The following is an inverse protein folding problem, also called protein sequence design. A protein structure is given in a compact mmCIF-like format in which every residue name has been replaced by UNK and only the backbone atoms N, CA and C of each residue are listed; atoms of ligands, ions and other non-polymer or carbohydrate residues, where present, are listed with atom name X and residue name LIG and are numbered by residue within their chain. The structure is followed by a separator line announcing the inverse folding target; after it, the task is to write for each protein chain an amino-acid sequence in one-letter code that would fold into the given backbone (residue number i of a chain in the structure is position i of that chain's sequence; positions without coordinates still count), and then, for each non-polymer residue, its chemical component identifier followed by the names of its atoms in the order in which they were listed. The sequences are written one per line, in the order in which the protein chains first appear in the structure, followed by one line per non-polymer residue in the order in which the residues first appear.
data_IF_102736290010
#
_entry.id   IF_102736290010
#
_cell.length_a   1.000
_cell.length_b   1.000
_cell.length_c   1.000
_cell.angle_alpha   90.00
_cell.angle_beta   90.00
_cell.angle_gamma   90.00
#
_symmetry.space_group_name_H-M   'P 1'
#
loop_
_entity.id
_entity.type
_entity.pdbx_description
1 polymer ?
#
# COMPACT_ATOMS: atom_id res chain seq x y z
N UNK A 1 -38.91 -26.17 -25.37
CA UNK A 1 -37.71 -25.81 -25.50
C UNK A 1 -36.67 -26.67 -24.50
N UNK A 2 -35.70 -27.42 -25.20
CA UNK A 2 -35.21 -28.60 -24.45
C UNK A 2 -33.53 -27.73 -24.36
N UNK A 3 -34.05 -27.13 -22.76
CA UNK A 3 -32.42 -27.10 -22.02
C UNK A 3 -31.02 -28.08 -22.67
N UNK A 4 -30.22 -27.24 -23.69
CA UNK A 4 -28.98 -28.03 -23.93
C UNK A 4 -28.57 -28.46 -22.47
N UNK A 5 -27.21 -29.50 -22.43
CA UNK A 5 -26.80 -29.75 -20.60
C UNK A 5 -25.78 -28.55 -20.99
N UNK A 6 -25.62 -27.28 -19.78
CA UNK A 6 -24.65 -26.72 -19.51
C UNK A 6 -23.25 -27.91 -19.94
N UNK A 7 -22.41 -27.03 -20.54
CA UNK A 7 -21.08 -28.26 -21.10
C UNK A 7 -20.32 -28.29 -19.54
N UNK A 8 -20.15 -29.43 -19.28
CA UNK A 8 -19.55 -29.76 -17.85
C UNK A 8 -18.17 -30.36 -18.20
N UNK A 9 -17.38 -29.55 -18.05
CA UNK A 9 -16.04 -29.57 -18.59
C UNK A 9 -15.20 -30.65 -17.43
N UNK A 10 -14.98 -32.13 -18.46
CA UNK A 10 -14.54 -33.39 -16.88
C UNK A 10 -12.99 -32.61 -16.52
N UNK A 11 -12.57 -33.47 -15.77
CA UNK A 11 -11.41 -32.67 -15.15
C UNK A 11 -10.45 -34.22 -14.37
N UNK A 12 -9.54 -34.05 -14.68
CA UNK A 12 -8.85 -35.55 -14.38
C UNK A 12 -7.83 -35.01 -13.54
N UNK A 13 -7.47 -35.26 -12.25
CA UNK A 13 -6.43 -35.15 -11.28
C UNK A 13 -5.35 -35.83 -11.92
N UNK A 14 -4.04 -35.16 -12.03
CA UNK A 14 -2.51 -35.67 -12.11
C UNK A 14 -1.95 -36.78 -11.18
N UNK A 15 -2.26 -36.61 -10.41
CA UNK A 15 -1.62 -37.58 -9.01
C UNK A 15 -2.34 -38.81 -8.70
N UNK A 16 -3.45 -38.46 -8.66
CA UNK A 16 -4.31 -39.86 -8.18
C UNK A 16 -5.04 -40.20 -9.61
N UNK A 17 -4.95 -39.92 -10.54
CA UNK A 17 -5.39 -40.26 -12.06
C UNK A 17 -6.76 -40.33 -12.06
N UNK A 18 -7.56 -39.72 -10.94
CA UNK A 18 -8.84 -40.12 -11.04
C UNK A 18 -9.33 -38.37 -11.85
N UNK A 19 -10.83 -39.38 -12.55
CA UNK A 19 -11.51 -38.69 -13.79
C UNK A 19 -12.93 -38.37 -13.12
N UNK A 20 -13.09 -36.73 -12.96
CA UNK A 20 -14.50 -36.03 -12.41
C UNK A 20 -14.83 -35.76 -13.39
N UNK A 21 -16.34 -35.77 -13.50
CA UNK A 21 -17.28 -35.40 -14.81
C UNK A 21 -17.58 -33.64 -14.65
N UNK A 22 -16.96 -33.50 -13.71
CA UNK A 22 -17.49 -32.01 -13.60
C UNK A 22 -16.06 -31.30 -12.55
N UNK A 23 -15.59 -30.22 -12.72
CA UNK A 23 -15.07 -28.90 -11.78
C UNK A 23 -15.33 -29.08 -10.15
N UNK A 24 -16.92 -29.00 -10.24
CA UNK A 24 -17.84 -29.04 -9.06
C UNK A 24 -18.02 -30.42 -7.73
N UNK A 25 -17.94 -31.45 -8.75
CA UNK A 25 -17.66 -33.14 -8.35
C UNK A 25 -16.13 -33.10 -7.83
N UNK A 26 -14.97 -32.64 -8.63
CA UNK A 26 -13.30 -32.87 -8.05
C UNK A 26 -13.43 -31.64 -6.55
N UNK A 27 -14.16 -30.63 -7.05
CA UNK A 27 -14.18 -29.39 -5.81
C UNK A 27 -14.43 -30.24 -4.45
N UNK A 28 -16.20 -30.44 -4.22
CA UNK A 28 -16.20 -31.59 -3.36
C UNK A 28 -15.60 -32.54 -3.10
N UNK A 29 -14.79 -33.46 -3.72
CA UNK A 29 -14.23 -34.71 -3.63
C UNK A 29 -12.55 -34.04 -3.24
N UNK A 30 -12.11 -32.79 -2.95
CA UNK A 30 -11.05 -32.21 -2.60
C UNK A 30 -11.34 -31.43 -1.21
N UNK A 31 -12.47 -31.12 -1.46
CA UNK A 31 -13.15 -30.11 0.06
C UNK A 31 -12.50 -28.96 -0.42
N UNK A 32 -12.39 -28.60 -1.77
CA UNK A 32 -11.72 -27.25 -1.98
C UNK A 32 -12.86 -26.28 -2.56
N UNK A 33 -13.19 -24.64 -2.65
CA UNK A 33 -13.83 -24.11 -4.06
C UNK A 33 -13.47 -24.59 -5.21
N UNK A 34 -14.74 -24.69 -5.53
CA UNK A 34 -14.70 -24.70 -7.22
C UNK A 34 -14.03 -23.76 -8.24
N UNK A 35 -13.72 -22.71 -7.64
CA UNK A 35 -12.92 -21.71 -8.22
C UNK A 35 -11.49 -22.17 -8.27
N UNK A 36 -10.87 -22.42 -7.22
CA UNK A 36 -9.45 -23.24 -6.92
C UNK A 36 -9.32 -24.28 -8.02
N UNK A 37 -9.98 -25.20 -8.41
CA UNK A 37 -9.96 -26.37 -9.61
C UNK A 37 -10.45 -25.41 -10.94
N UNK A 38 -11.30 -24.30 -10.54
CA UNK A 38 -11.41 -23.88 -12.15
C UNK A 38 -9.79 -23.27 -12.66
N UNK A 39 -9.18 -22.58 -11.78
CA UNK A 39 -8.12 -22.50 -11.93
C UNK A 39 -6.97 -22.74 -12.22
N UNK A 40 -7.09 -24.00 -11.07
CA UNK A 40 -5.89 -24.94 -11.36
C UNK A 40 -5.59 -25.64 -12.58
N UNK A 41 -7.33 -26.22 -13.42
CA UNK A 41 -7.08 -26.65 -14.68
C UNK A 41 -6.86 -25.48 -16.00
N UNK A 42 -6.88 -24.72 -15.53
CA UNK A 42 -6.94 -23.17 -16.61
C UNK A 42 -5.43 -22.98 -17.10
N UNK A 43 -4.53 -23.03 -15.57
CA UNK A 43 -3.03 -22.20 -15.35
C UNK A 43 -2.12 -22.90 -15.00
N UNK A 44 -2.14 -24.21 -14.91
CA UNK A 44 -1.72 -25.07 -14.04
C UNK A 44 -0.90 -25.26 -13.02
N UNK A 45 -1.54 -24.41 -12.05
CA UNK A 45 -1.38 -23.91 -10.78
C UNK A 45 -1.97 -25.07 -9.72
N UNK A 46 -1.26 -25.68 -8.74
CA UNK A 46 -1.83 -26.22 -7.55
C UNK A 46 -3.01 -26.30 -6.95
N UNK A 47 -3.86 -26.57 -6.63
CA UNK A 47 -5.40 -26.75 -5.91
C UNK A 47 -5.13 -27.96 -4.80
N UNK A 48 -4.87 -27.51 -3.38
CA UNK A 48 -4.71 -28.20 -2.37
C UNK A 48 -3.35 -29.36 -2.36
N UNK A 49 -2.49 -28.73 -3.15
CA UNK A 49 -1.39 -29.78 -3.66
C UNK A 49 -1.34 -30.40 -4.85
N UNK A 50 -2.38 -30.76 -5.50
CA UNK A 50 -3.15 -31.12 -6.33
C UNK A 50 -3.16 -30.51 -8.21
N UNK A 51 -2.76 -31.45 -9.28
CA UNK A 51 -2.73 -31.08 -10.10
C UNK A 51 -3.81 -31.30 -11.03
N UNK A 52 -4.79 -30.48 -11.74
CA UNK A 52 -6.07 -30.47 -12.76
C UNK A 52 -5.43 -30.40 -13.99
N UNK A 53 -6.24 -30.70 -14.86
CA UNK A 53 -6.58 -30.72 -16.23
C UNK A 53 -7.75 -31.19 -16.56
N UNK A 54 -8.08 -30.30 -18.12
CA UNK A 54 -9.40 -30.80 -18.63
C UNK A 54 -9.51 -31.92 -19.02
N UNK A 55 -10.13 -32.96 -19.15
CA UNK A 55 -10.36 -33.91 -19.55
C UNK A 55 -11.00 -33.75 -21.11
N UNK A 56 -10.28 -34.25 -22.26
CA UNK A 56 -10.37 -33.91 -23.83
C UNK A 56 -9.73 -33.25 -24.44
N UNK A 57 -8.60 -32.65 -23.81
CA UNK A 57 -7.21 -32.28 -24.06
C UNK A 57 -6.39 -33.22 -24.11
N UNK A 58 -5.10 -32.52 -25.20
CA UNK A 58 -3.98 -33.95 -24.67
C UNK A 58 -3.11 -33.41 -23.20
N UNK A 59 -2.94 -34.32 -22.91
CA UNK A 59 -2.07 -34.24 -21.40
C UNK A 59 -0.83 -33.61 -21.56
N UNK A 60 -1.43 -32.24 -20.72
CA UNK A 60 -0.85 -31.15 -20.56
C UNK A 60 0.95 -31.62 -19.98
N UNK A 61 1.98 -31.62 -21.13
CA UNK A 61 3.27 -31.31 -20.54
C UNK A 61 3.84 -30.97 -19.02
N UNK A 62 4.62 -31.39 -18.16
CA UNK A 62 5.10 -30.94 -16.94
C UNK A 62 5.06 -29.45 -17.03
N UNK A 63 5.50 -28.77 -18.20
CA UNK A 63 6.18 -27.66 -17.85
C UNK A 63 4.44 -26.71 -18.01
N UNK A 64 3.03 -26.96 -18.18
CA UNK A 64 1.91 -26.50 -18.12
C UNK A 64 2.15 -26.04 -16.49
N UNK A 65 1.95 -27.22 -16.05
CA UNK A 65 2.28 -27.13 -13.96
C UNK A 65 3.07 -26.25 -13.67
N UNK A 66 2.41 -24.85 -13.70
CA UNK A 66 3.85 -24.24 -12.81
C UNK A 66 3.42 -24.80 -11.58
N UNK A 67 4.50 -25.05 -11.08
CA UNK A 67 4.87 -25.48 -9.40
C UNK A 67 4.50 -23.88 -9.18
N UNK A 68 3.28 -23.99 -8.02
CA UNK A 68 2.84 -23.09 -7.06
C UNK A 68 3.77 -22.43 -6.71
N UNK A 69 4.74 -21.88 -7.31
CA UNK A 69 5.67 -20.72 -6.27
C UNK A 69 4.62 -19.76 -5.95
N UNK A 70 4.34 -20.13 -4.62
CA UNK A 70 3.50 -19.22 -3.58
C UNK A 70 5.10 -18.30 -3.30
N UNK A 71 5.30 -17.37 -4.74
CA UNK A 71 6.01 -16.40 -5.04
C UNK A 71 5.77 -15.27 -3.67
N UNK A 72 6.61 -15.09 -2.41
CA UNK A 72 6.75 -14.51 -1.22
C UNK A 72 5.42 -14.93 -0.27
N UNK A 73 4.85 -16.35 0.24
CA UNK A 73 3.94 -16.68 1.06
C UNK A 73 4.11 -17.42 2.34
N UNK A 74 5.27 -17.39 1.84
CA UNK A 74 6.55 -18.60 2.94
C UNK A 74 7.72 -18.71 2.76
N UNK A 75 8.53 -17.88 2.45
CA UNK A 75 9.53 -17.22 2.39
C UNK A 75 10.20 -15.65 3.39
N UNK A 76 10.11 -16.20 4.84
CA UNK A 76 10.52 -15.21 5.35
C UNK A 76 11.82 -14.41 4.70
N UNK A 77 11.70 -13.41 4.19
CA UNK A 77 12.48 -12.52 3.71
C UNK A 77 13.38 -11.40 4.67
N UNK A 78 14.65 -11.86 4.66
CA UNK A 78 15.29 -10.97 5.59
C UNK A 78 15.13 -9.32 5.04
N UNK A 79 15.37 -8.56 6.58
CA UNK A 79 14.95 -6.96 6.23
C UNK A 79 15.95 -6.17 6.64
N UNK A 80 16.45 -4.86 6.21
CA UNK A 80 18.02 -4.41 6.68
C UNK A 80 17.62 -3.56 7.00
N UNK A 81 17.55 -2.47 8.46
CA UNK A 81 17.42 -1.12 8.70
C UNK A 81 18.42 -0.01 7.80
N UNK A 82 18.38 0.66 7.14
CA UNK A 82 19.30 1.51 6.68
C UNK A 82 20.16 2.51 7.35
N UNK A 83 19.62 3.25 8.22
CA UNK A 83 20.10 3.99 9.52
C UNK A 83 21.04 3.51 10.65
N UNK A 84 20.45 2.03 11.11
CA UNK A 84 20.87 1.33 12.32
C UNK A 84 21.45 0.12 11.73
N UNK A 85 21.43 -0.48 10.48
CA UNK A 85 22.22 -1.71 9.92
C UNK A 85 21.93 -2.94 10.58
N UNK A 86 20.27 -2.89 11.19
CA UNK A 86 19.70 -3.67 12.18
C UNK A 86 19.47 -4.70 10.70
N UNK A 87 19.34 -5.77 11.71
CA UNK A 87 19.51 -6.98 10.35
C UNK A 87 17.73 -7.68 10.81
N UNK A 88 16.87 -8.16 10.34
CA UNK A 88 15.59 -8.90 10.69
C UNK A 88 15.32 -10.02 9.93
N UNK A 89 15.18 -11.11 10.44
CA UNK A 89 15.20 -12.70 9.87
C UNK A 89 13.56 -12.73 9.19
N UNK A 90 12.81 -11.31 9.15
CA UNK A 90 11.73 -11.31 8.54
C UNK A 90 10.66 -9.80 8.38
N UNK A 91 9.75 -9.61 7.83
CA UNK A 91 8.73 -8.59 8.01
C UNK A 91 7.73 -8.28 8.74
N UNK A 92 7.35 -9.80 9.19
CA UNK A 92 6.47 -10.31 10.70
C UNK A 92 7.63 -9.91 12.04
N UNK A 93 9.16 -10.02 11.69
CA UNK A 93 10.18 -9.94 13.11
C UNK A 93 10.14 -8.02 13.13
N UNK A 94 10.09 -7.39 11.82
CA UNK A 94 9.88 -6.07 12.01
C UNK A 94 8.51 -5.29 12.69
N UNK A 95 7.67 -5.65 12.18
CA UNK A 95 6.34 -5.59 12.34
C UNK A 95 6.46 -5.79 14.04
N UNK A 96 6.53 -6.59 14.40
CA UNK A 96 6.51 -7.14 16.32
C UNK A 96 7.51 -6.17 16.84
N UNK A 97 8.46 -5.72 16.35
CA UNK A 97 10.05 -4.72 17.03
C UNK A 97 9.44 -3.18 16.69
N UNK A 98 8.54 -3.29 15.88
CA UNK A 98 8.25 -1.62 15.99
C UNK A 98 6.86 -1.34 16.13
N UNK A 99 6.21 -3.11 16.37
CA UNK A 99 4.31 -2.17 16.68
C UNK A 99 3.93 -1.92 15.65
N UNK A 100 4.22 -1.94 14.21
CA UNK A 100 3.65 -1.65 13.28
C UNK A 100 3.13 -2.39 12.37
N UNK A 101 1.86 -1.57 11.38
CA UNK A 101 1.05 -2.62 10.56
C UNK A 101 1.76 -2.80 9.15
N UNK A 102 1.59 -4.18 9.03
CA UNK A 102 2.33 -4.42 7.84
C UNK A 102 2.56 -3.84 6.36
N UNK A 103 1.09 -3.31 6.23
CA UNK A 103 0.65 -2.36 5.33
C UNK A 103 1.79 -1.38 4.69
N UNK A 104 1.93 -0.74 6.11
CA UNK A 104 2.65 0.90 6.30
C UNK A 104 4.53 0.21 6.08
N UNK A 105 4.71 -1.14 6.49
CA UNK A 105 5.95 -1.92 6.33
C UNK A 105 6.23 -2.22 5.17
N UNK A 106 4.98 -2.43 4.10
CA UNK A 106 5.45 -2.97 2.44
C UNK A 106 5.64 -1.75 1.55
N UNK A 107 4.75 -0.53 2.44
CA UNK A 107 4.96 0.80 1.69
C UNK A 107 6.38 1.32 1.82
N UNK A 108 7.28 0.89 2.86
CA UNK A 108 8.14 0.98 3.77
C UNK A 108 9.38 0.67 2.41
N UNK A 109 9.35 -1.00 2.60
CA UNK A 109 9.79 -1.39 1.61
C UNK A 109 9.80 -1.46 -0.17
N UNK A 110 8.46 -1.11 -0.21
CA UNK A 110 8.36 -0.50 -1.91
C UNK A 110 8.41 0.88 -2.47
N UNK A 111 8.46 1.28 -1.29
CA UNK A 111 8.04 3.08 -2.09
C UNK A 111 9.48 3.54 -1.54
N UNK A 112 10.07 3.04 -0.57
CA UNK A 112 10.68 3.72 0.43
C UNK A 112 9.98 4.80 1.68
N UNK A 113 8.75 4.21 2.20
CA UNK A 113 8.28 5.38 3.59
C UNK A 113 9.39 4.92 4.42
N UNK A 114 9.25 5.96 5.45
CA UNK A 114 10.30 6.06 6.37
C UNK A 114 9.09 5.44 7.19
N UNK A 115 9.61 4.59 8.49
CA UNK A 115 8.65 4.16 9.67
C UNK A 115 9.01 4.45 10.78
N UNK A 116 8.72 5.45 12.17
CA UNK A 116 9.59 6.05 12.84
C UNK A 116 10.97 6.94 12.27
N UNK A 117 10.61 7.25 11.06
CA UNK A 117 12.06 8.12 10.60
C UNK A 117 12.81 6.81 9.92
N UNK A 118 12.62 5.88 10.30
CA UNK A 118 13.74 4.78 9.38
C UNK A 118 13.25 3.89 8.02
N UNK A 119 14.46 3.74 7.71
CA UNK A 119 14.29 2.46 6.12
C UNK A 119 14.30 1.79 6.08
N UNK A 120 13.64 0.78 5.32
CA UNK A 120 14.07 -0.30 5.24
C UNK A 120 14.57 -1.00 4.13
N UNK A 121 14.66 -1.91 3.64
CA UNK A 121 14.98 -2.75 2.45
C UNK A 121 15.00 -3.81 2.96
N UNK A 122 15.04 -4.91 1.24
CA UNK A 122 14.98 -6.66 1.40
C UNK A 122 16.45 -7.02 2.06
N UNK A 123 17.17 -8.04 2.65
CA UNK A 123 18.93 -7.90 2.39
C UNK A 123 19.34 -9.23 1.37
N UNK A 124 17.78 -9.80 0.68
CA UNK A 124 17.91 -10.34 -0.54
C UNK A 124 18.16 -9.57 -1.79
N UNK A 125 18.25 -8.52 -2.20
CA UNK A 125 18.23 -7.52 -3.09
C UNK A 125 19.13 -6.30 -2.62
N UNK A 126 19.92 -6.25 -3.63
CA UNK A 126 21.47 -4.95 -3.62
C UNK A 126 20.31 -3.65 -2.79
N UNK A 127 20.93 -3.17 -2.05
CA UNK A 127 20.74 -1.93 -1.48
C UNK A 127 20.19 -1.18 -2.30
N UNK A 128 18.94 -0.56 -2.33
CA UNK A 128 18.17 0.71 -3.17
C UNK A 128 18.96 1.80 -2.90
N UNK A 129 19.01 2.53 -4.37
CA UNK A 129 19.11 3.51 -4.32
C UNK A 129 18.32 4.90 -3.57
N UNK A 130 19.43 5.51 -3.10
CA UNK A 130 18.48 6.94 -2.47
C UNK A 130 17.91 7.39 -2.68
N UNK A 131 17.25 7.88 -4.26
CA UNK A 131 16.39 7.84 -4.92
C UNK A 131 14.84 7.55 -4.50
N UNK A 132 15.10 6.03 -3.80
CA UNK A 132 13.89 5.25 -3.67
C UNK A 132 13.37 6.12 -2.29
N UNK A 133 14.23 6.35 -1.18
CA UNK A 133 13.65 6.64 0.18
C UNK A 133 13.13 8.67 0.08
N UNK A 134 13.95 9.20 -1.00
CA UNK A 134 12.95 10.55 -1.63
C UNK A 134 11.80 10.41 -2.26
N UNK A 135 10.93 10.40 -0.32
CA UNK A 135 9.57 11.24 -1.11
C UNK A 135 9.74 12.53 -1.80
N UNK A 136 9.00 11.87 -2.94
CA UNK A 136 8.75 13.04 -4.31
C UNK A 136 7.11 13.77 -3.62
N UNK A 137 6.72 13.47 -2.38
CA UNK A 137 5.33 13.65 -1.84
C UNK A 137 5.79 14.59 -0.62
N UNK A 138 6.00 15.46 -0.37
CA UNK A 138 6.19 16.02 0.79
C UNK A 138 6.45 15.47 1.76
N UNK A 139 7.51 15.22 2.02
CA UNK A 139 8.59 15.08 3.45
C UNK A 139 8.58 16.21 3.73
N UNK A 140 8.30 16.19 5.11
CA UNK A 140 8.16 18.01 5.60
C UNK A 140 8.30 19.15 4.43
N UNK A 141 7.06 19.79 3.98
CA UNK A 141 7.17 20.96 3.46
C UNK A 141 7.86 22.13 4.36
N UNK A 142 9.26 22.25 4.02
CA UNK A 142 9.74 22.91 5.00
C UNK A 142 8.29 24.13 5.46
N UNK A 143 7.89 24.23 6.31
CA UNK A 143 6.86 24.50 6.96
C UNK A 143 6.37 26.38 6.08
N UNK A 144 6.10 26.65 5.80
CA UNK A 144 6.12 27.99 4.91
C UNK A 144 5.99 28.70 6.37
N UNK A 145 6.45 30.23 6.39
CA UNK A 145 6.50 30.69 7.71
C UNK A 145 4.83 31.63 7.37
N UNK A 146 4.61 31.71 8.28
CA UNK A 146 3.36 32.38 8.47
C UNK A 146 3.13 33.62 9.19
N UNK A 147 2.39 34.68 8.56
CA UNK A 147 2.32 36.15 9.57
C UNK A 147 0.46 35.89 10.00
N UNK A 148 0.68 36.64 11.38
CA UNK A 148 -0.71 36.79 11.59
C UNK A 148 -0.99 38.33 11.11
N UNK A 149 -2.03 38.86 10.22
CA UNK A 149 -1.78 40.02 9.94
C UNK A 149 -2.57 41.15 11.48
N UNK A 150 -3.60 40.29 12.21
CA UNK A 150 -3.33 41.46 13.11
C UNK A 150 -2.20 41.35 14.30
N UNK A 151 -1.53 40.93 14.39
CA UNK A 151 -0.37 40.94 15.40
C UNK A 151 0.77 41.50 14.65
N UNK A 152 1.12 40.77 13.51
CA UNK A 152 2.38 41.04 12.57
C UNK A 152 3.36 39.95 13.06
N UNK A 153 3.20 38.95 13.63
CA UNK A 153 3.74 38.13 14.39
C UNK A 153 4.19 36.98 13.18
N UNK A 154 5.50 36.51 13.26
CA UNK A 154 5.88 35.56 11.71
C UNK A 154 6.10 34.49 12.99
N UNK A 155 5.40 33.14 12.74
CA UNK A 155 5.45 31.71 12.82
C UNK A 155 6.67 31.42 11.84
N UNK A 156 7.26 30.04 12.16
CA UNK A 156 8.09 29.17 11.56
C UNK A 156 7.48 28.39 10.78
N UNK A 157 6.21 27.77 11.20
CA UNK A 157 5.33 27.11 10.79
C UNK A 157 3.32 26.85 11.27
N UNK A 158 2.53 26.34 10.67
CA UNK A 158 1.45 26.48 10.53
C UNK A 158 1.08 25.90 12.21
N UNK A 159 2.21 24.78 12.77
CA UNK A 159 1.89 24.08 13.97
C UNK A 159 1.86 25.35 15.27
N UNK A 160 3.39 25.87 14.94
CA UNK A 160 3.58 26.59 15.74
C UNK A 160 2.43 28.24 16.14
N UNK A 161 2.19 28.67 14.62
CA UNK A 161 0.57 29.55 14.94
C UNK A 161 -0.33 28.79 16.11
N UNK A 162 -0.44 27.20 15.51
CA UNK A 162 -1.39 26.75 16.49
C UNK A 162 -1.36 26.49 18.13
N UNK A 163 -0.18 26.21 18.30
CA UNK A 163 0.25 26.50 19.63
C UNK A 163 -0.32 27.82 20.50
N UNK A 164 0.18 29.16 19.56
CA UNK A 164 0.10 30.06 20.24
C UNK A 164 -1.10 30.27 20.41
N UNK A 165 -1.77 30.45 19.28
CA UNK A 165 -3.24 30.43 19.44
C UNK A 165 -3.89 29.54 20.18
N UNK A 166 -3.03 28.40 20.31
CA UNK A 166 -4.52 26.89 20.96
C UNK A 166 -5.28 26.57 20.35
N UNK A 167 -4.89 26.39 18.69
CA UNK A 167 -5.99 25.75 18.01
C UNK A 167 -5.29 24.47 17.25
N UNK A 168 -6.07 23.84 16.28
CA UNK A 168 -5.06 22.85 15.36
C UNK A 168 -4.00 23.34 14.31
N UNK A 169 -3.48 23.05 13.84
CA UNK A 169 -2.62 23.28 12.63
C UNK A 169 -3.32 22.79 11.07
N UNK A 170 -4.68 22.50 11.33
CA UNK A 170 -5.25 21.91 10.13
C UNK A 170 -6.01 23.26 10.08
N UNK A 171 -6.58 23.90 11.15
CA UNK A 171 -7.43 24.86 10.82
C UNK A 171 -6.89 26.24 10.11
N UNK A 172 -5.47 26.46 10.72
CA UNK A 172 -4.78 27.54 10.51
C UNK A 172 -4.76 27.41 9.06
N UNK A 173 -4.04 25.78 8.17
CA UNK A 173 -3.83 25.70 6.74
C UNK A 173 -5.29 25.76 6.05
N UNK A 174 -6.82 25.52 6.54
CA UNK A 174 -7.55 25.86 5.92
C UNK A 174 -7.90 27.31 5.87
N UNK A 175 -7.97 28.20 6.96
CA UNK A 175 -7.98 29.13 7.09
C UNK A 175 -7.01 29.95 6.29
N UNK A 176 -5.73 29.76 5.46
CA UNK A 176 -5.13 30.18 4.71
C UNK A 176 -5.33 30.11 3.33
N UNK A 177 -6.17 28.58 3.32
CA UNK A 177 -6.26 28.24 1.99
C UNK A 177 -7.91 29.74 1.68
N UNK A 178 -8.62 29.25 2.87
CA UNK A 178 -9.91 29.67 2.20
C UNK A 178 -10.28 31.03 2.52
N UNK A 179 -9.53 31.73 3.46
CA UNK A 179 -9.28 33.27 3.71
C UNK A 179 -10.88 33.66 4.64
N UNK A 180 -10.69 32.64 5.49
CA UNK A 180 -11.46 32.81 6.82
C UNK A 180 -10.73 33.12 8.08
N UNK A 181 -11.11 33.56 8.90
CA UNK A 181 -10.64 33.93 10.57
C UNK A 181 -10.38 32.70 11.24
N UNK A 182 -9.39 32.57 11.91
CA UNK A 182 -9.26 31.27 13.45
C UNK A 182 -9.45 32.13 14.39
N UNK A 183 -10.19 31.88 14.96
CA UNK A 183 -10.26 32.75 16.65
C UNK A 183 -10.28 33.76 16.77
N UNK A 184 -10.90 35.00 15.04
CA UNK A 184 -10.65 36.19 15.29
C UNK A 184 -9.39 36.38 14.43
N UNK A 185 -8.16 35.85 14.12
CA UNK A 185 -7.11 36.28 13.58
C UNK A 185 -6.64 35.58 12.01
N UNK A 186 -6.22 36.75 11.09
CA UNK A 186 -6.14 36.10 10.31
C UNK A 186 -4.60 35.80 9.42
N UNK A 187 -4.38 34.77 8.81
CA UNK A 187 -3.22 33.76 8.61
C UNK A 187 -3.03 34.20 7.05
N UNK A 188 -1.48 34.52 6.91
CA UNK A 188 -1.28 34.31 5.26
C UNK A 188 0.57 33.51 5.29
N UNK A 189 0.37 32.89 4.14
CA UNK A 189 2.30 32.43 4.05
C UNK A 189 2.65 33.04 3.17
N UNK A 190 2.61 34.26 3.66
CA UNK A 190 3.89 35.67 2.59
C UNK A 190 4.87 35.59 2.66
N UNK A 191 5.82 34.27 2.18
CA UNK A 191 7.42 35.14 2.14
C UNK A 191 7.09 36.58 1.82
N UNK A 192 8.35 37.57 2.15
CA UNK A 192 8.43 39.24 2.05
C UNK A 192 8.17 39.30 0.78
N UNK A 193 6.87 40.21 0.52
CA UNK A 193 6.60 41.22 -0.48
C UNK A 193 5.27 41.83 0.22
N UNK A 194 5.75 43.18 0.77
CA UNK A 194 4.58 44.33 1.10
C UNK A 194 3.40 44.39 0.19
N UNK A 195 2.41 44.48 0.67
CA UNK A 195 1.81 46.15 0.05
C UNK A 195 0.81 45.77 -1.28
N UNK A 196 -0.07 45.31 -1.19
CA UNK A 196 -1.56 45.70 -1.68
C UNK A 196 -2.22 44.45 -1.37
N UNK A 197 -3.88 44.80 -0.81
CA UNK A 197 -4.51 44.42 -1.30
C UNK A 197 -5.73 45.11 -0.02
N UNK A 198 -6.11 46.25 -0.26
CA UNK A 198 -7.47 46.79 0.34
C UNK A 198 -7.38 47.40 1.42
N UNK A 199 -6.52 48.76 1.40
CA UNK A 199 -7.57 49.92 1.32
C UNK A 199 -9.01 50.13 0.35
N UNK A 200 -9.78 48.40 0.83
CA UNK A 200 -11.32 49.45 0.38
C UNK A 200 -12.35 48.63 1.67
N UNK A 201 -11.93 49.31 2.91
CA UNK A 201 -13.32 49.17 4.15
C UNK A 201 -13.50 50.88 3.96
N UNK A 202 -15.46 51.16 3.41
CA UNK A 202 -15.69 52.17 4.13
C UNK A 202 -15.38 53.45 3.28
N UNK A 203 -16.20 54.00 2.43
CA UNK A 203 -17.77 54.83 3.38
C UNK A 203 -18.57 54.85 2.37
N UNK A 204 -20.09 54.40 3.17
CA UNK A 204 -21.49 54.69 2.76
C UNK A 204 -21.75 56.17 3.36
#
# INVERSE_FOLDING_TARGET
MSKMPVNKKSVVCLETGESFNSLREAADAVGISYQCISRAAKIGVTANGLHFYFAGEEKPEKSFFIASDRRGRGKKRPVICLETSEHFDSVNAVEKSLGCDGRRLWKALNKGYSIHGLHYYYADEPKPDDLLFEHKRGGYKRSKPIVCLETGELFESADDAAISIGCKAAYITSAIREGFPVKGFHFDVRGIEAGKREACRKEE
#
